data_IF_120778453140
#
_entry.id   IF_120778453140
#
_cell.length_a   1.000
_cell.length_b   1.000
_cell.length_c   1.000
_cell.angle_alpha   90.00
_cell.angle_beta   90.00
_cell.angle_gamma   90.00
#
_symmetry.space_group_name_H-M   'P 1'
#
loop_
_entity.id
_entity.type
_entity.pdbx_description
1 polymer ?
#
# COMPACT_ATOMS: atom_id res chain seq x y z
N UNK A 1 19.38 -9.79 -9.32
CA UNK A 1 19.03 -8.87 -9.49
C UNK A 1 18.89 -8.66 -10.74
N UNK A 2 17.61 -9.06 -11.33
CA UNK A 2 16.93 -9.05 -12.39
C UNK A 2 17.93 -8.04 -12.59
N UNK A 3 18.40 -7.60 -11.94
CA UNK A 3 19.47 -6.31 -12.82
C UNK A 3 19.54 -6.86 -13.68
N UNK A 4 20.01 -8.47 -13.83
CA UNK A 4 20.43 -8.86 -15.14
C UNK A 4 19.77 -8.32 -16.37
N UNK A 5 18.78 -8.54 -16.17
CA UNK A 5 18.32 -7.99 -17.27
C UNK A 5 17.62 -6.44 -17.75
N UNK A 6 18.53 -5.97 -16.42
CA UNK A 6 18.43 -4.37 -16.90
C UNK A 6 19.44 -3.32 -16.74
N UNK A 7 20.71 -4.47 -16.56
CA UNK A 7 22.10 -3.67 -16.48
C UNK A 7 22.40 -2.67 -16.87
N UNK A 8 21.81 -2.41 -18.51
CA UNK A 8 22.17 -1.34 -19.14
C UNK A 8 21.26 -0.45 -19.24
N UNK A 9 20.37 -0.04 -18.30
CA UNK A 9 19.53 0.39 -18.28
C UNK A 9 19.07 1.40 -16.79
N UNK A 10 19.20 2.02 -16.76
CA UNK A 10 19.18 3.46 -15.97
C UNK A 10 17.55 3.93 -15.48
N UNK A 11 17.13 3.62 -14.36
CA UNK A 11 15.53 3.89 -13.99
C UNK A 11 15.58 4.59 -13.03
N UNK A 12 14.42 5.32 -12.65
CA UNK A 12 13.75 6.13 -11.61
C UNK A 12 12.62 5.59 -11.51
N UNK A 13 11.83 4.50 -11.88
CA UNK A 13 10.07 4.61 -12.00
C UNK A 13 9.48 4.37 -10.18
N UNK A 14 9.38 5.68 -10.05
CA UNK A 14 9.05 5.54 -8.62
C UNK A 14 7.47 5.74 -8.60
N UNK A 15 6.32 5.73 -7.05
CA UNK A 15 5.06 5.20 -7.70
C UNK A 15 4.97 5.70 -6.04
N UNK A 16 3.86 6.80 -5.85
CA UNK A 16 2.98 6.42 -4.54
C UNK A 16 2.06 5.86 -4.62
N UNK A 17 2.13 4.52 -3.67
CA UNK A 17 0.81 3.85 -3.94
C UNK A 17 -0.14 3.10 -2.40
N UNK A 18 -1.44 3.57 -2.56
CA UNK A 18 -2.04 3.46 -1.66
C UNK A 18 -3.52 2.72 -1.42
N UNK A 19 -3.48 1.30 -0.82
CA UNK A 19 -5.05 0.39 -0.78
C UNK A 19 -5.30 0.05 0.58
N UNK A 20 -6.22 -0.54 0.92
CA UNK A 20 -7.08 -0.52 2.09
C UNK A 20 -7.48 -1.82 2.38
N UNK A 21 -7.61 -2.13 2.96
CA UNK A 21 -8.51 -3.70 3.19
C UNK A 21 -9.72 -3.62 3.33
N UNK A 22 -10.57 -4.69 2.70
CA UNK A 22 -11.98 -4.69 2.11
C UNK A 22 -12.49 -4.14 3.02
N UNK A 23 -13.61 -2.78 2.45
CA UNK A 23 -14.64 -2.26 3.79
C UNK A 23 -13.94 -1.11 4.46
N UNK A 24 -12.86 -1.09 4.56
CA UNK A 24 -11.71 -0.13 5.18
C UNK A 24 -12.17 -0.30 6.57
N UNK A 25 -12.27 -1.47 6.79
CA UNK A 25 -12.13 -1.80 8.10
C UNK A 25 -10.04 -1.70 8.48
N UNK A 26 -10.86 -1.35 10.53
CA UNK A 26 -9.88 -0.82 10.76
C UNK A 26 -8.94 -2.18 11.86
N UNK A 27 -8.16 -2.78 11.23
CA UNK A 27 -7.92 -4.14 11.40
C UNK A 27 -6.20 -3.76 11.27
N UNK A 28 -5.72 -3.06 10.46
CA UNK A 28 -4.36 -3.00 10.70
C UNK A 28 -3.81 -2.25 11.87
N UNK A 29 -3.40 -3.57 13.29
CA UNK A 29 -2.82 -2.72 14.00
C UNK A 29 -2.41 -4.23 14.89
N UNK A 30 -1.37 -3.92 16.36
CA UNK A 30 -0.85 -5.37 16.57
C UNK A 30 -0.33 -6.18 15.78
N UNK A 31 -0.03 -7.46 15.93
CA UNK A 31 -0.08 -8.55 15.81
C UNK A 31 0.05 -8.44 14.14
N UNK A 32 -1.34 -8.54 13.59
CA UNK A 32 -1.82 -8.36 12.24
C UNK A 32 -0.69 -7.05 11.16
N UNK A 33 -0.60 -5.87 12.04
CA UNK A 33 0.15 -5.08 11.40
C UNK A 33 1.43 -5.58 11.27
N UNK A 34 2.07 -6.11 11.88
CA UNK A 34 3.48 -6.94 11.83
C UNK A 34 3.49 -7.85 10.58
N UNK A 35 2.35 -8.52 10.65
CA UNK A 35 2.39 -9.70 9.80
C UNK A 35 2.35 -9.05 8.03
N UNK A 36 1.29 -7.87 8.35
CA UNK A 36 1.36 -7.24 7.30
C UNK A 36 2.53 -6.58 6.36
N UNK A 37 3.16 -5.89 7.36
CA UNK A 37 4.46 -5.49 6.74
C UNK A 37 5.49 -5.95 6.45
N UNK A 38 5.28 -7.30 6.98
CA UNK A 38 6.71 -8.71 6.84
C UNK A 38 5.87 -9.32 5.60
N UNK A 39 5.03 -9.72 5.18
CA UNK A 39 4.43 -10.03 4.05
C UNK A 39 4.45 -9.07 2.88
N UNK A 40 3.93 -7.84 2.72
CA UNK A 40 4.52 -6.59 1.80
C UNK A 40 5.66 -6.74 1.32
N UNK A 41 6.94 -7.03 2.50
CA UNK A 41 8.07 -6.53 1.97
C UNK A 41 8.93 -7.63 1.48
N UNK A 42 8.01 -8.80 2.21
CA UNK A 42 8.99 -10.18 1.68
C UNK A 42 8.84 -10.26 -0.12
N UNK A 43 6.92 -9.90 -0.43
CA UNK A 43 6.84 -10.29 -1.84
C UNK A 43 7.40 -8.97 -2.52
N UNK A 44 7.35 -7.91 -2.08
CA UNK A 44 8.50 -6.65 -3.24
C UNK A 44 9.71 -7.54 -3.59
N UNK A 45 10.45 -7.88 -2.14
CA UNK A 45 11.12 -7.94 -2.92
C UNK A 45 11.45 -9.39 -3.66
N UNK A 46 10.60 -10.11 -3.78
CA UNK A 46 10.79 -11.40 -4.82
C UNK A 46 10.39 -10.85 -6.07
N UNK A 47 10.04 -9.33 -6.19
CA UNK A 47 9.73 -8.76 -7.43
C UNK A 47 10.86 -7.79 -8.18
N UNK A 48 12.16 -7.50 -7.25
CA UNK A 48 12.88 -6.76 -7.32
C UNK A 48 12.50 -5.15 -6.81
N UNK A 49 10.98 -5.28 -6.34
CA UNK A 49 10.26 -3.91 -5.93
C UNK A 49 11.06 -3.26 -4.52
N UNK A 50 11.80 -2.07 -4.77
CA UNK A 50 12.62 -1.59 -3.49
C UNK A 50 11.23 -0.79 -2.94
N UNK A 51 11.11 -1.10 -1.60
CA UNK A 51 10.54 -0.20 -0.81
C UNK A 51 11.21 1.22 0.06
N UNK A 52 11.10 2.41 -0.57
CA UNK A 52 11.91 3.53 -0.49
C UNK A 52 11.18 3.76 1.47
N UNK A 53 9.68 4.01 1.30
CA UNK A 53 9.04 4.39 2.31
C UNK A 53 7.68 3.41 2.48
N UNK A 54 7.57 3.33 3.67
CA UNK A 54 5.85 2.66 3.63
C UNK A 54 5.07 2.62 5.05
N UNK A 55 3.87 2.93 5.54
CA UNK A 55 3.40 2.91 6.47
C UNK A 55 2.13 2.22 6.78
N UNK A 56 1.46 1.01 7.25
CA UNK A 56 0.80 0.82 8.00
C UNK A 56 -0.12 1.20 8.41
N UNK A 57 -1.50 1.94 7.59
CA UNK A 57 -2.27 2.21 8.96
C UNK A 57 -3.36 1.75 9.00
N UNK A 58 -4.22 2.07 10.19
CA UNK A 58 -5.43 1.02 10.73
C UNK A 58 -6.03 -0.03 9.33
N UNK A 59 -6.54 1.56 8.48
CA UNK A 59 -7.16 0.92 7.40
C UNK A 59 -6.84 1.09 5.91
N UNK A 60 -5.99 1.76 5.67
CA UNK A 60 -4.75 1.48 4.81
C UNK A 60 -3.53 1.45 4.84
N UNK A 61 -2.34 1.23 3.94
CA UNK A 61 -1.16 1.01 3.61
C UNK A 61 -0.57 2.25 2.62
N UNK A 62 0.16 2.95 3.16
CA UNK A 62 0.88 4.26 2.18
C UNK A 62 2.01 3.44 1.83
N UNK A 63 2.67 3.62 0.40
CA UNK A 63 3.87 2.96 0.24
C UNK A 63 4.68 4.10 -1.46
N UNK A 64 5.90 3.98 -1.16
CA UNK A 64 6.50 5.17 -1.90
C UNK A 64 7.23 3.71 -2.36
N UNK A 65 7.25 3.20 -3.89
CA UNK A 65 7.76 2.32 -4.12
C UNK A 65 8.72 2.32 -5.86
N UNK A 66 9.85 1.55 -5.73
CA UNK A 66 10.22 1.77 -6.96
C UNK A 66 10.65 0.36 -7.98
N UNK A 67 9.30 0.79 -8.67
CA UNK A 67 9.36 -0.43 -9.49
C UNK A 67 10.57 -0.63 -10.70
N UNK A 68 10.45 -2.09 -11.03
CA UNK A 68 11.75 -2.20 -12.17
C UNK A 68 10.74 -2.12 -13.57
N UNK A 69 10.81 -1.17 -14.40
CA UNK A 69 10.11 -0.97 -15.36
C UNK A 69 10.04 -1.69 -16.72
N UNK A 70 10.09 -3.00 -16.13
CA UNK A 70 9.98 -4.29 -17.35
C UNK A 70 8.90 -4.59 -16.01
N UNK A 71 7.98 -4.16 -15.49
CA UNK A 71 6.75 -4.58 -14.54
C UNK A 71 6.04 -3.74 -14.44
N UNK A 72 4.28 -3.55 -14.96
CA UNK A 72 3.67 -2.92 -14.75
C UNK A 72 3.18 -2.79 -13.71
N UNK A 73 2.87 -1.47 -13.04
CA UNK A 73 1.88 -1.38 -11.69
C UNK A 73 0.96 -2.41 -11.81
N UNK A 74 0.08 -2.72 -12.42
CA UNK A 74 -1.36 -3.52 -12.32
C UNK A 74 -0.94 -4.83 -12.04
N UNK A 75 0.36 -5.61 -13.03
CA UNK A 75 0.51 -6.58 -12.79
C UNK A 75 1.24 -6.69 -11.65
N UNK A 76 2.00 -5.80 -11.01
CA UNK A 76 2.37 -5.88 -9.38
C UNK A 76 1.53 -5.64 -8.44
N UNK A 77 0.74 -5.26 -8.48
CA UNK A 77 -0.78 -5.16 -7.88
C UNK A 77 -1.82 -6.15 -7.63
N UNK A 78 -1.64 -6.36 -8.73
CA UNK A 78 -2.68 -7.42 -8.44
C UNK A 78 -2.00 -9.03 -7.67
N UNK A 79 0.24 -8.95 -7.91
CA UNK A 79 0.19 -10.22 -7.50
C UNK A 79 0.90 -9.58 -5.75
N UNK A 80 0.63 -8.83 -5.47
CA UNK A 80 1.01 -7.81 -4.41
C UNK A 80 -0.33 -8.11 -3.33
N UNK A 81 -0.89 -7.73 -3.63
CA UNK A 81 -2.52 -7.70 -3.45
C UNK A 81 -3.10 -9.33 -3.24
N UNK A 82 -2.92 -10.20 -4.57
CA UNK A 82 -3.03 -11.34 -4.25
C UNK A 82 -2.90 -12.62 -3.28
N UNK A 83 -1.38 -12.28 -3.51
CA UNK A 83 -0.60 -12.90 -2.15
C UNK A 83 -0.14 -13.08 -1.04
N UNK A 84 -0.33 -11.45 -0.95
CA UNK A 84 -0.58 -11.06 0.67
C UNK A 84 -1.92 -11.29 1.29
N UNK A 85 -3.16 -11.21 0.20
CA UNK A 85 -4.60 -11.83 0.82
C UNK A 85 -4.54 -13.22 1.60
N UNK A 86 -3.36 -14.42 0.70
CA UNK A 86 -3.48 -15.88 0.95
C UNK A 86 -2.64 -15.65 2.19
N UNK A 87 -1.36 -14.87 2.19
CA UNK A 87 -0.47 -15.34 3.50
C UNK A 87 -1.23 -14.75 4.62
N UNK A 88 -1.82 -13.28 5.17
CA UNK A 88 -2.75 -12.59 5.81
C UNK A 88 -3.68 -13.73 6.27
N UNK A 89 -4.53 -14.25 5.75
CA UNK A 89 -5.67 -14.91 6.16
C UNK A 89 -4.83 -16.69 6.75
N UNK A 90 -3.76 -17.15 5.90
CA UNK A 90 -2.83 -18.06 6.32
C UNK A 90 -2.26 -17.88 7.60
N UNK A 91 -1.96 -16.73 8.19
CA UNK A 91 -1.88 -16.75 9.50
C UNK A 91 -3.13 -16.31 10.60
N UNK A 92 -3.84 -15.63 10.06
CA UNK A 92 -4.77 -15.17 10.71
C UNK A 92 -6.07 -15.53 10.22
N UNK A 93 -6.73 -17.13 10.21
CA UNK A 93 -7.28 -18.26 9.89
C UNK A 93 -9.00 -17.17 9.92
N UNK A 94 -8.88 -16.52 11.11
CA UNK A 94 -10.30 -15.87 11.73
C UNK A 94 -11.03 -15.12 10.88
N UNK A 95 -9.65 -14.10 10.23
CA UNK A 95 -10.05 -13.02 9.10
C UNK A 95 -11.05 -13.91 8.03
N UNK A 96 -10.37 -14.32 7.35
CA UNK A 96 -11.56 -15.21 6.48
C UNK A 96 -12.91 -15.67 6.72
N UNK A 97 -13.58 -15.56 7.65
CA UNK A 97 -14.32 -15.83 8.30
C UNK A 97 -15.81 -14.55 8.13
N UNK A 98 -15.03 -13.28 8.36
CA UNK A 98 -15.05 -11.76 8.23
C UNK A 98 -15.25 -11.32 7.01
N UNK A 99 -14.56 -11.51 6.16
CA UNK A 99 -14.53 -11.30 4.69
C UNK A 99 -15.32 -11.90 3.81
N UNK A 100 -15.88 -13.06 4.20
CA UNK A 100 -16.76 -14.20 3.43
C UNK A 100 -15.84 -14.43 2.27
N UNK A 101 -15.04 -14.14 1.62
CA UNK A 101 -14.34 -14.94 0.64
C UNK A 101 -12.79 -14.66 0.94
N UNK A 102 -11.98 -14.74 -0.43
CA UNK A 102 -10.30 -14.95 0.32
C UNK A 102 -9.74 -13.57 -0.47
N UNK A 103 -10.59 -12.73 -0.12
CA UNK A 103 -10.04 -11.33 -0.73
C UNK A 103 -10.07 -10.04 0.92
N UNK A 104 -8.60 -9.79 1.24
CA UNK A 104 -8.44 -9.25 2.11
C UNK A 104 -8.58 -8.03 1.65
N UNK A 105 -8.22 -7.61 0.75
CA UNK A 105 -7.86 -6.01 0.12
C UNK A 105 -9.23 -5.54 -0.72
N UNK A 106 -9.74 -4.27 -0.63
CA UNK A 106 -10.38 -3.56 -1.47
C UNK A 106 -9.39 -4.18 -2.80
N UNK A 107 -11.11 -3.65 -3.58
CA UNK A 107 -10.68 -3.63 -5.20
C UNK A 107 -10.27 -2.50 -5.62
N UNK A 108 -9.30 -2.14 -6.34
CA UNK A 108 -8.31 -1.19 -6.85
C UNK A 108 -7.61 -1.04 -5.61
N UNK A 109 -6.93 0.87 -6.12
CA UNK A 109 -5.72 1.12 -5.38
C UNK A 109 -5.45 2.36 -6.41
N UNK A 110 -5.08 3.25 -5.45
CA UNK A 110 -4.77 4.66 -5.67
C UNK A 110 -2.84 4.48 -5.87
N UNK A 111 -2.22 5.25 -7.36
CA UNK A 111 -1.08 5.24 -7.59
C UNK A 111 -1.12 6.34 -8.43
N UNK A 112 0.34 7.29 -8.22
CA UNK A 112 0.71 8.54 -8.49
C UNK A 112 2.17 8.04 -9.12
N UNK A 113 2.49 8.66 -10.14
CA UNK A 113 4.31 9.12 -10.39
C UNK A 113 4.79 9.86 -9.55
N UNK A 114 5.95 9.93 -8.89
CA UNK A 114 6.86 10.38 -8.56
C UNK A 114 8.16 10.32 -8.66
N UNK A 115 8.09 11.96 -9.20
CA UNK A 115 9.89 11.99 -9.62
C UNK A 115 10.31 13.06 -8.71
N UNK A 116 10.48 14.16 -8.99
CA UNK A 116 11.55 15.38 -8.42
C UNK A 116 11.24 15.19 -6.40
N UNK A 117 9.62 15.32 -6.60
CA UNK A 117 9.22 15.57 -4.78
C UNK A 117 9.22 14.17 -4.09
N UNK A 118 9.72 13.20 -4.89
CA UNK A 118 9.68 12.01 -3.83
C UNK A 118 10.29 12.01 -2.58
N UNK A 119 11.38 12.79 -1.86
CA UNK A 119 11.72 13.42 -0.53
C UNK A 119 10.45 13.63 -0.17
N UNK A 120 9.49 14.55 -0.76
CA UNK A 120 8.68 15.39 0.18
C UNK A 120 7.35 13.91 0.88
N UNK A 121 7.66 13.38 -0.37
CA UNK A 121 6.15 12.35 -0.24
C UNK A 121 6.82 11.37 0.46
N UNK A 122 8.42 10.74 1.12
CA UNK A 122 9.00 10.28 1.69
C UNK A 122 8.65 10.85 3.36
N UNK A 123 8.32 11.93 3.28
CA UNK A 123 8.60 12.30 4.85
C UNK A 123 7.24 12.58 5.08
N UNK A 124 6.12 12.92 3.90
CA UNK A 124 4.88 12.82 4.47
C UNK A 124 4.58 11.52 4.97
N UNK A 125 5.02 10.55 4.43
CA UNK A 125 4.77 8.80 4.58
C UNK A 125 5.29 8.63 6.00
N UNK A 126 6.55 9.04 6.50
CA UNK A 126 7.48 8.79 7.54
C UNK A 126 6.26 9.21 8.58
N UNK A 127 5.62 10.48 8.78
CA UNK A 127 5.29 11.30 9.88
C UNK A 127 3.67 11.10 9.48
N UNK A 128 3.18 10.04 8.68
CA UNK A 128 1.44 9.87 8.55
C UNK A 128 1.03 9.58 10.26
N UNK A 129 1.71 8.71 10.88
CA UNK A 129 1.12 8.06 11.83
C UNK A 129 0.99 9.06 13.24
N UNK A 130 2.11 10.19 12.84
CA UNK A 130 2.10 11.30 14.02
C UNK A 130 0.92 12.49 13.90
N UNK A 131 0.67 12.48 12.48
CA UNK A 131 -0.21 13.77 11.99
C UNK A 131 -1.78 13.07 11.44
N UNK A 132 -2.06 11.80 12.10
CA UNK A 132 -3.29 11.33 11.69
C UNK A 132 -4.51 12.15 12.43
N UNK A 133 -4.16 12.27 13.51
CA UNK A 133 -5.71 13.08 14.22
C UNK A 133 -5.57 14.30 13.30
N UNK A 134 -4.42 15.08 13.04
CA UNK A 134 -4.41 16.45 12.44
C UNK A 134 -4.92 16.33 10.81
N UNK A 135 -4.69 15.25 10.52
CA UNK A 135 -4.96 14.95 9.43
C UNK A 135 -6.02 14.60 9.15
N UNK A 136 -7.10 13.34 9.84
CA UNK A 136 -8.35 13.43 9.98
C UNK A 136 -9.01 14.94 9.88
N UNK A 137 -8.92 15.81 10.70
CA UNK A 137 -9.13 17.32 10.99
C UNK A 137 -9.34 18.17 9.81
N UNK A 138 -7.96 18.20 9.19
CA UNK A 138 -7.95 18.63 8.11
C UNK A 138 -8.70 18.33 7.02
N UNK A 139 -9.03 17.06 6.54
CA UNK A 139 -9.54 16.47 5.46
C UNK A 139 -11.00 16.22 5.53
N UNK A 140 -11.68 16.77 6.56
CA UNK A 140 -13.43 16.69 6.41
C UNK A 140 -13.83 17.59 5.35
N UNK A 141 -13.12 17.93 4.60
CA UNK A 141 -13.52 19.19 3.39
C UNK A 141 -12.88 18.47 2.21
N UNK A 142 -11.64 18.36 2.40
CA UNK A 142 -10.52 18.00 1.29
C UNK A 142 -10.18 16.21 1.09
N UNK A 143 -10.62 15.53 2.46
CA UNK A 143 -10.11 14.35 2.15
C UNK A 143 -10.72 13.34 0.82
N UNK A 144 -10.19 12.59 0.01
CA UNK A 144 -10.40 12.32 -1.25
C UNK A 144 -10.22 11.27 -1.75
N UNK A 145 -10.90 9.97 -1.71
CA UNK A 145 -11.14 8.45 -1.55
C UNK A 145 -10.09 7.97 -2.71
N UNK A 146 -8.86 7.34 -1.98
CA UNK A 146 -7.59 7.06 -3.07
C UNK A 146 -8.36 5.77 -4.31
N UNK A 147 -9.60 5.21 -3.78
CA UNK A 147 -9.70 4.38 -4.47
C UNK A 147 -10.87 4.73 -5.54
N UNK A 148 -11.64 5.48 -5.49
CA UNK A 148 -12.65 6.24 -5.94
C UNK A 148 -12.66 7.49 -6.82
N UNK A 149 -11.01 8.09 -5.98
CA UNK A 149 -10.79 10.04 -6.51
C UNK A 149 -11.94 10.67 -6.05
N UNK A 150 -13.66 10.72 -5.28
CA UNK A 150 -13.84 10.96 -4.68
C UNK A 150 -14.13 11.63 -3.78
N UNK A 151 -14.29 12.89 -2.90
CA UNK A 151 -14.36 13.49 -2.03
C UNK A 151 -15.38 12.70 -0.46
N UNK A 152 -14.61 12.28 0.59
CA UNK A 152 -15.22 11.13 1.42
C UNK A 152 -15.72 12.59 2.66
N UNK A 153 -16.74 12.44 3.31
CA UNK A 153 -17.32 12.90 4.15
C UNK A 153 -16.62 11.88 5.58
N UNK A 154 -15.78 12.15 6.56
CA UNK A 154 -15.60 11.45 7.58
C UNK A 154 -16.66 11.74 8.75
N UNK A 155 -16.55 10.44 9.49
CA UNK A 155 -17.28 10.76 10.98
C UNK A 155 -18.98 10.21 10.51
N UNK A 156 -19.23 9.46 9.44
CA UNK A 156 -20.26 8.86 8.92
C UNK A 156 -20.01 7.32 9.19
#
# INVERSE_FOLDING_TARGET
MDKNTLSHTTWQCKYHIVFAPKYRRQIIYGNIKADVANILSTLCKRKGVEIIEAECCKDHIHMLVKIPPNISVSEFMGYLKGKSSLMIFDRHANLKYKYGNRKFWCRGYYVDTVGKNAKKIEEYIKNQLQDDIAYDQLTLKEYIDPFTGEPVIKGK
#
